data_IF_847568433018
#
_entry.id   IF_847568433018
#
_cell.length_a   1.000
_cell.length_b   1.000
_cell.length_c   1.000
_cell.angle_alpha   90.00
_cell.angle_beta   90.00
_cell.angle_gamma   90.00
#
_symmetry.space_group_name_H-M   'P 1'
#
loop_
_entity.id
_entity.type
_entity.pdbx_description
1 polymer ?
#
# COMPACT_ATOMS: atom_id res chain seq x y z
N UNK A 1 -1.56 -4.29 -12.09
CA UNK A 1 -1.18 -4.81 -13.68
C UNK A 1 -1.42 -3.70 -14.69
N UNK A 2 -2.18 -2.89 -14.63
CA UNK A 2 -1.95 -1.77 -15.89
C UNK A 2 -0.68 -0.99 -16.50
N UNK A 3 -0.04 -0.78 -15.46
CA UNK A 3 1.26 -0.48 -14.98
C UNK A 3 2.48 -0.93 -16.16
N UNK A 4 1.70 -2.62 -16.22
CA UNK A 4 2.75 -3.14 -16.88
C UNK A 4 2.70 -2.83 -18.73
N UNK A 5 4.21 -2.25 -19.24
CA UNK A 5 3.86 -2.77 -20.78
C UNK A 5 3.44 -3.40 -21.57
N UNK A 6 3.01 -3.81 -22.87
CA UNK A 6 2.66 -4.82 -23.49
C UNK A 6 1.53 -5.56 -23.88
N UNK A 7 1.32 -5.35 -21.78
CA UNK A 7 0.46 -6.53 -21.63
C UNK A 7 -1.72 -5.76 -21.93
N UNK A 8 -1.61 -5.25 -23.01
CA UNK A 8 -2.75 -4.22 -23.32
C UNK A 8 -4.02 -4.87 -23.19
N UNK A 9 -4.32 -6.01 -23.93
CA UNK A 9 -5.40 -6.52 -23.81
C UNK A 9 -5.72 -7.48 -22.57
N UNK A 10 -4.84 -7.97 -22.14
CA UNK A 10 -5.39 -9.13 -20.62
C UNK A 10 -5.10 -8.28 -19.51
N UNK A 11 -4.81 -6.88 -19.14
CA UNK A 11 -5.38 -6.20 -18.61
C UNK A 11 -6.47 -5.18 -18.62
N UNK A 12 -6.95 -5.08 -19.91
CA UNK A 12 -7.95 -4.38 -20.01
C UNK A 12 -7.80 -3.15 -20.28
N UNK A 13 -6.32 -2.47 -21.11
CA UNK A 13 -6.21 -1.07 -20.66
C UNK A 13 -7.34 -0.54 -21.91
N UNK A 14 -7.02 0.90 -21.58
CA UNK A 14 -7.78 1.83 -22.32
C UNK A 14 -7.10 1.98 -23.73
N UNK A 15 -8.05 2.10 -24.97
CA UNK A 15 -7.23 1.88 -26.48
C UNK A 15 -5.91 3.28 -26.40
N UNK A 16 -5.30 3.70 -27.51
CA UNK A 16 -4.60 4.13 -27.68
C UNK A 16 -5.76 5.35 -28.49
N UNK A 17 -6.36 5.21 -28.95
CA UNK A 17 -7.54 6.07 -29.66
C UNK A 17 -8.09 6.48 -28.60
N UNK A 18 -8.84 6.35 -27.45
CA UNK A 18 -9.35 6.86 -26.02
C UNK A 18 -8.26 7.85 -25.35
N UNK A 19 -7.10 6.83 -25.28
CA UNK A 19 -5.99 7.61 -24.94
C UNK A 19 -5.39 9.30 -25.04
N UNK A 20 -6.20 9.23 -26.41
CA UNK A 20 -5.87 10.56 -26.85
C UNK A 20 -6.68 12.23 -26.58
N UNK A 21 -7.65 11.21 -25.97
CA UNK A 21 -9.05 12.10 -25.72
C UNK A 21 -8.64 13.21 -24.04
N UNK A 22 -7.80 12.09 -23.39
CA UNK A 22 -7.01 12.90 -22.13
C UNK A 22 -5.95 12.49 -22.11
N UNK A 23 -5.02 13.08 -21.17
CA UNK A 23 -3.51 12.46 -20.78
C UNK A 23 -4.18 11.91 -19.56
N UNK A 24 -3.48 10.55 -19.91
CA UNK A 24 -3.20 9.26 -19.03
C UNK A 24 -1.76 9.01 -18.35
N UNK A 25 -1.79 8.60 -17.07
CA UNK A 25 -0.69 8.82 -16.42
C UNK A 25 -0.64 7.32 -15.60
N UNK A 26 0.44 6.81 -15.00
CA UNK A 26 0.65 5.44 -14.62
C UNK A 26 -0.21 4.00 -15.70
N UNK A 27 0.07 4.30 -17.32
CA UNK A 27 -0.31 3.31 -17.49
C UNK A 27 0.79 2.86 -18.55
N UNK A 28 0.88 1.65 -18.91
CA UNK A 28 2.28 1.27 -20.09
C UNK A 28 3.55 1.77 -19.58
N UNK A 29 4.06 1.69 -17.95
CA UNK A 29 5.23 2.57 -18.05
C UNK A 29 6.34 1.58 -17.27
N UNK A 30 5.93 0.48 -16.69
CA UNK A 30 6.28 -0.22 -15.87
C UNK A 30 6.83 -1.60 -16.69
N UNK A 31 8.27 -1.82 -16.79
CA UNK A 31 8.85 -3.28 -17.96
C UNK A 31 8.34 -4.37 -17.35
N UNK A 32 7.45 -5.20 -17.99
CA UNK A 32 6.93 -6.10 -17.27
C UNK A 32 8.09 -7.07 -16.74
N UNK A 33 9.70 -7.08 -16.93
CA UNK A 33 10.35 -8.04 -16.48
C UNK A 33 11.13 -7.37 -14.93
N UNK A 34 10.22 -6.44 -14.63
CA UNK A 34 10.51 -5.74 -13.22
C UNK A 34 9.20 -6.39 -12.42
N UNK A 35 10.24 -7.13 -11.59
CA UNK A 35 9.35 -8.58 -10.68
C UNK A 35 8.87 -7.58 -9.19
N UNK A 36 9.43 -6.49 -8.90
CA UNK A 36 9.12 -6.09 -7.59
C UNK A 36 8.34 -5.06 -7.60
N UNK A 37 7.57 -4.20 -8.68
CA UNK A 37 6.79 -3.36 -8.65
C UNK A 37 5.87 -3.25 -7.04
N UNK A 38 6.23 -2.39 -6.14
CA UNK A 38 5.33 -2.38 -5.20
C UNK A 38 4.28 -1.19 -4.96
N UNK A 39 3.44 -1.59 -3.94
CA UNK A 39 2.54 -0.36 -3.46
C UNK A 39 3.20 0.85 -2.87
N UNK A 40 4.38 0.92 -2.66
CA UNK A 40 5.55 2.01 -2.28
C UNK A 40 5.50 2.42 -3.31
N UNK A 41 5.95 2.25 -4.41
CA UNK A 41 6.89 2.69 -5.87
C UNK A 41 5.71 3.58 -6.44
N UNK A 42 4.19 2.84 -6.66
CA UNK A 42 3.18 3.13 -7.48
C UNK A 42 2.89 4.41 -6.36
N UNK A 43 2.62 4.35 -5.07
CA UNK A 43 2.23 5.53 -4.12
C UNK A 43 3.38 6.86 -4.21
N UNK A 44 4.62 6.40 -4.29
CA UNK A 44 5.39 7.75 -4.82
C UNK A 44 5.70 8.42 -5.90
N UNK A 45 5.27 7.70 -6.92
CA UNK A 45 5.15 7.76 -8.13
C UNK A 45 3.80 8.55 -8.18
N UNK A 46 2.34 8.36 -7.93
CA UNK A 46 1.57 8.83 -8.43
C UNK A 46 1.97 10.06 -7.52
N UNK A 47 1.74 9.90 -6.02
CA UNK A 47 1.85 11.28 -4.90
C UNK A 47 2.16 12.23 -6.02
N UNK A 48 3.77 12.31 -6.77
CA UNK A 48 4.12 13.45 -6.90
C UNK A 48 3.70 13.77 -8.77
N UNK A 49 3.01 12.50 -9.28
CA UNK A 49 2.10 13.03 -10.43
C UNK A 49 1.19 13.71 -9.64
N UNK A 50 0.54 13.69 -8.90
CA UNK A 50 -0.64 14.59 -8.04
C UNK A 50 -0.34 15.70 -7.86
N UNK A 51 0.66 15.55 -7.25
CA UNK A 51 1.11 17.11 -7.17
C UNK A 51 1.71 18.09 -7.83
N UNK A 52 2.28 17.61 -9.31
CA UNK A 52 2.99 18.42 -10.28
C UNK A 52 1.20 18.35 -11.04
N UNK A 53 -0.23 18.08 -11.41
CA UNK A 53 -0.68 17.61 -11.36
C UNK A 53 -1.74 19.16 -10.57
N UNK A 54 -2.02 19.46 -9.84
CA UNK A 54 -2.44 20.43 -9.00
C UNK A 54 -1.30 21.96 -8.75
N UNK A 55 -0.48 21.25 -9.25
CA UNK A 55 0.86 22.62 -9.47
C UNK A 55 0.56 23.16 -10.88
N UNK A 56 -0.47 22.50 -11.67
CA UNK A 56 -1.11 22.87 -13.67
C UNK A 56 -2.26 23.46 -13.04
N UNK A 57 -2.56 23.99 -12.08
CA UNK A 57 -4.17 24.42 -11.95
C UNK A 57 -5.11 22.77 -12.92
N UNK A 58 -5.09 22.25 -12.41
CA UNK A 58 -5.79 20.87 -12.81
C UNK A 58 -6.05 19.96 -11.51
N UNK A 59 -7.41 18.98 -12.16
CA UNK A 59 -7.74 18.17 -11.45
C UNK A 59 -7.17 16.73 -11.98
N UNK A 60 -6.61 15.97 -10.45
CA UNK A 60 -5.90 14.87 -10.92
C UNK A 60 -7.51 14.01 -10.46
N UNK A 61 -7.59 12.71 -11.58
CA UNK A 61 -8.30 12.26 -11.24
C UNK A 61 -7.74 10.47 -11.08
N UNK A 62 -7.54 10.14 -10.01
CA UNK A 62 -7.21 8.71 -10.05
C UNK A 62 -8.71 7.26 -10.16
N UNK A 63 -8.13 6.77 -11.31
CA UNK A 63 -9.27 5.47 -12.06
C UNK A 63 -8.52 4.18 -11.46
N UNK A 64 -9.03 3.20 -11.11
CA UNK A 64 -8.25 1.54 -10.42
C UNK A 64 -9.51 0.66 -9.74
N UNK A 65 -9.19 -0.55 -10.26
CA UNK A 65 -9.81 -1.42 -9.31
C UNK A 65 -9.39 -2.19 -7.96
N UNK A 66 -7.96 -1.84 -7.77
CA UNK A 66 -7.49 -2.30 -6.75
C UNK A 66 -6.72 -0.68 -5.66
N UNK A 67 -8.31 -1.24 -4.81
CA UNK A 67 -8.45 -0.80 -3.62
C UNK A 67 -7.30 -0.30 -2.47
N UNK A 68 -6.59 -1.17 -2.67
CA UNK A 68 -5.23 -1.23 -1.88
C UNK A 68 -4.38 0.29 -2.19
N UNK A 69 -4.19 -0.10 -3.45
CA UNK A 69 -3.19 1.04 -3.97
C UNK A 69 -3.98 2.31 -3.93
N UNK A 70 -5.31 2.64 -3.87
CA UNK A 70 -5.80 4.09 -3.85
C UNK A 70 -5.91 4.24 -2.35
N UNK A 71 -6.25 3.42 -1.48
CA UNK A 71 -5.90 3.69 -0.04
C UNK A 71 -4.31 3.87 0.28
N UNK A 72 -3.31 3.40 -0.42
CA UNK A 72 -2.04 3.84 -0.04
C UNK A 72 -1.73 5.62 -0.45
N UNK A 73 -2.43 6.36 -1.40
CA UNK A 73 -2.83 7.14 -1.70
C UNK A 73 -3.72 8.52 -0.71
N UNK A 74 -4.75 7.66 -0.19
CA UNK A 74 -5.92 8.45 0.39
C UNK A 74 -5.26 9.02 1.58
N UNK A 75 -4.53 7.66 2.08
CA UNK A 75 -4.22 7.61 3.87
C UNK A 75 -2.36 8.10 4.01
N UNK A 76 -2.51 9.31 4.76
CA UNK A 76 -0.71 9.69 4.67
C UNK A 76 0.25 8.17 5.76
N UNK A 77 -0.73 6.76 6.25
CA UNK A 77 -0.16 5.79 6.97
C UNK A 77 -0.06 4.85 6.40
N UNK A 78 -1.17 4.53 5.86
CA UNK A 78 -1.38 3.24 5.25
C UNK A 78 -0.15 2.18 4.54
N UNK A 79 1.37 2.94 4.63
CA UNK A 79 2.26 2.46 3.94
C UNK A 79 3.41 3.23 4.09
N UNK A 80 3.30 3.50 5.64
CA UNK A 80 4.44 3.89 6.12
C UNK A 80 5.79 3.23 5.98
N UNK A 81 6.80 4.00 5.18
CA UNK A 81 8.24 3.85 4.98
C UNK A 81 8.92 5.11 5.18
N UNK A 82 8.97 5.87 6.16
CA UNK A 82 10.06 6.54 6.27
C UNK A 82 11.10 6.13 7.61
N UNK A 83 12.68 6.21 6.92
CA UNK A 83 13.37 5.75 8.24
C UNK A 83 13.61 6.96 9.08
N UNK A 84 13.75 6.63 10.13
CA UNK A 84 13.91 7.09 11.75
C UNK A 84 15.29 6.61 12.25
N UNK A 85 16.51 7.17 11.03
CA UNK A 85 17.96 7.39 11.99
C UNK A 85 18.43 6.43 12.66
N UNK A 86 18.37 5.10 12.22
CA UNK A 86 19.44 4.26 12.73
C UNK A 86 19.47 2.79 11.17
N UNK A 87 21.05 3.17 11.53
CA UNK A 87 21.53 2.58 10.34
C UNK A 87 20.99 2.11 8.83
N UNK A 88 21.38 2.66 7.95
CA UNK A 88 21.19 1.92 6.62
C UNK A 88 21.81 0.86 5.80
N UNK A 89 21.80 -0.21 6.53
CA UNK A 89 22.01 -1.70 6.90
C UNK A 89 21.13 -2.73 7.32
N UNK A 90 20.45 -3.62 6.34
CA UNK A 90 19.70 -4.70 6.92
C UNK A 90 18.02 -4.95 7.31
N UNK A 91 17.27 -4.27 6.53
CA UNK A 91 15.55 -4.09 6.80
C UNK A 91 15.61 -4.84 5.59
N UNK A 92 15.72 -5.36 4.66
CA UNK A 92 15.28 -5.86 3.58
C UNK A 92 15.53 -7.74 3.72
N UNK A 93 16.58 -7.88 4.69
CA UNK A 93 16.66 -9.38 4.66
C UNK A 93 15.86 -10.16 6.23
N UNK A 94 15.32 -9.41 7.14
CA UNK A 94 14.73 -10.24 8.00
C UNK A 94 13.67 -10.38 8.13
N UNK A 95 12.75 -9.71 7.40
CA UNK A 95 11.29 -10.49 6.62
C UNK A 95 11.31 -11.59 6.11
N UNK A 96 12.39 -11.64 4.95
CA UNK A 96 12.55 -12.73 3.77
C UNK A 96 13.22 -13.87 4.82
N UNK A 97 13.71 -13.88 5.81
CA UNK A 97 14.15 -15.34 6.67
C UNK A 97 13.30 -14.97 7.88
N UNK A 98 12.55 -14.41 7.82
CA UNK A 98 11.29 -14.56 8.68
C UNK A 98 10.07 -15.54 7.81
N UNK A 99 10.07 -15.25 6.77
CA UNK A 99 8.93 -15.95 5.84
C UNK A 99 9.65 -17.80 5.87
N UNK A 100 10.83 -17.90 5.79
CA UNK A 100 11.67 -19.15 5.98
C UNK A 100 10.96 -20.42 6.99
N UNK A 101 10.88 -19.24 8.28
CA UNK A 101 10.41 -20.49 9.59
C UNK A 101 8.79 -20.93 9.05
N UNK A 102 8.69 -21.80 10.17
CA UNK A 102 7.27 -22.23 10.00
C UNK A 102 6.16 -21.45 10.35
N UNK A 103 4.94 -21.28 9.61
CA UNK A 103 4.07 -20.15 10.14
C UNK A 103 3.65 -20.15 11.54
N UNK A 104 3.37 -21.21 12.34
CA UNK A 104 2.76 -21.90 13.39
C UNK A 104 3.87 -21.67 14.72
N UNK A 105 5.14 -21.28 14.52
CA UNK A 105 6.13 -20.58 15.19
C UNK A 105 5.78 -19.37 15.20
N UNK A 106 6.18 -18.39 13.90
CA UNK A 106 6.08 -17.20 13.85
C UNK A 106 4.99 -16.72 14.66
N UNK A 107 3.65 -17.71 14.41
CA UNK A 107 2.58 -16.81 15.10
C UNK A 107 2.29 -17.23 16.41
N UNK A 108 3.03 -17.81 16.68
CA UNK A 108 3.40 -18.18 18.45
C UNK A 108 4.13 -16.91 18.96
N UNK A 109 4.97 -16.72 18.34
CA UNK A 109 6.00 -15.85 19.11
C UNK A 109 5.18 -14.12 18.54
N UNK A 110 4.31 -13.91 17.64
CA UNK A 110 3.63 -12.85 17.77
C UNK A 110 2.45 -12.65 18.89
N UNK A 111 2.15 -14.16 19.32
CA UNK A 111 1.33 -14.02 20.35
C UNK A 111 1.94 -13.68 22.02
N UNK A 112 3.33 -13.60 21.49
CA UNK A 112 3.72 -13.60 23.11
C UNK A 112 3.95 -11.73 22.92
N UNK A 113 4.24 -11.05 21.85
CA UNK A 113 4.51 -9.97 22.15
C UNK A 113 3.12 -8.91 21.36
N UNK A 114 2.65 -8.96 20.91
CA UNK A 114 1.50 -8.52 20.16
C UNK A 114 0.22 -9.81 20.23
N UNK A 115 -0.37 -10.30 21.36
CA UNK A 115 -1.66 -10.90 21.28
C UNK A 115 -2.97 -10.23 20.36
N UNK A 116 -2.94 -9.06 20.55
CA UNK A 116 -4.51 -8.71 19.91
C UNK A 116 -3.92 -8.58 18.01
N UNK A 117 -2.37 -8.42 17.43
CA UNK A 117 -2.53 -8.78 16.24
C UNK A 117 -2.61 -10.57 15.92
N UNK A 118 -2.10 -11.11 17.13
CA UNK A 118 -1.89 -12.67 16.73
C UNK A 118 -3.51 -13.28 16.83
N UNK A 119 -4.24 -12.50 17.33
CA UNK A 119 -5.89 -13.27 17.70
C UNK A 119 -6.39 -12.64 16.29
N UNK A 120 -6.37 -11.26 15.32
CA UNK A 120 -6.85 -11.22 14.15
C UNK A 120 -6.00 -11.75 13.08
N UNK A 121 -4.47 -11.97 12.99
CA UNK A 121 -3.94 -12.69 12.03
C UNK A 121 -4.09 -14.31 12.11
N UNK A 122 -4.32 -15.11 10.91
CA UNK A 122 -4.29 -16.35 10.93
C UNK A 122 -3.02 -16.96 10.32
N UNK A 123 -2.63 -18.13 11.44
CA UNK A 123 -0.91 -18.54 11.32
C UNK A 123 -0.42 -18.68 9.97
N UNK A 124 -1.30 -18.92 9.02
CA UNK A 124 -0.70 -19.65 7.76
C UNK A 124 -0.91 -18.17 7.05
N UNK A 125 -1.21 -16.92 7.56
CA UNK A 125 -1.14 -15.62 6.82
C UNK A 125 0.66 -15.37 6.84
N UNK A 126 1.53 -16.35 6.22
CA UNK A 126 2.95 -16.71 7.17
C UNK A 126 3.75 -14.86 6.62
N UNK A 127 2.86 -14.10 6.00
CA UNK A 127 3.57 -12.68 5.00
C UNK A 127 3.37 -11.55 5.86
N UNK A 128 1.59 -12.12 6.50
CA UNK A 128 1.30 -10.84 7.93
C UNK A 128 1.92 -10.73 9.30
N UNK A 129 2.24 -12.05 9.23
CA UNK A 129 2.47 -12.35 10.67
C UNK A 129 4.32 -11.84 11.05
N UNK A 130 4.78 -12.36 9.60
CA UNK A 130 6.27 -12.06 9.58
C UNK A 130 6.55 -10.58 9.42
N UNK A 131 5.61 -9.43 8.85
CA UNK A 131 5.51 -8.23 9.15
C UNK A 131 5.03 -7.52 10.19
N UNK A 132 4.26 -8.30 11.00
CA UNK A 132 4.18 -7.66 12.39
C UNK A 132 4.85 -8.07 13.30
N UNK A 133 5.67 -8.82 13.04
CA UNK A 133 6.99 -9.22 14.20
C UNK A 133 8.27 -8.24 13.43
N UNK A 134 7.85 -7.93 12.14
CA UNK A 134 9.40 -7.18 11.81
C UNK A 134 9.12 -5.91 12.62
N UNK A 135 7.37 -5.29 12.45
CA UNK A 135 7.33 -3.66 13.20
C UNK A 135 7.72 -3.55 14.35
N UNK A 136 7.41 -4.99 15.17
CA UNK A 136 8.20 -5.41 16.85
C UNK A 136 9.47 -5.13 16.53
N UNK A 137 10.24 -5.93 16.01
CA UNK A 137 11.48 -5.92 16.21
C UNK A 137 12.13 -4.48 16.05
N UNK A 138 11.74 -3.82 15.04
CA UNK A 138 12.16 -2.59 14.55
C UNK A 138 12.00 -1.69 15.31
N UNK A 139 10.78 -1.31 15.88
CA UNK A 139 10.11 -0.33 16.76
C UNK A 139 10.17 -0.57 17.95
N UNK A 140 10.21 -1.97 19.01
CA UNK A 140 10.09 -1.97 20.04
C UNK A 140 8.33 -2.11 20.13
N UNK A 141 7.67 -1.66 19.35
CA UNK A 141 6.33 -1.19 19.86
C UNK A 141 5.32 -1.91 19.00
N UNK A 142 3.85 -2.94 19.74
CA UNK A 142 3.77 -3.63 19.35
C UNK A 142 2.85 -3.26 17.76
N UNK A 143 2.14 -4.47 17.10
CA UNK A 143 2.12 -3.58 15.66
C UNK A 143 0.57 -3.12 15.62
N UNK A 144 -0.20 -3.92 16.37
CA UNK A 144 -1.12 -3.58 17.12
C UNK A 144 -1.67 -1.93 17.52
N UNK A 145 -0.57 -1.41 18.77
CA UNK A 145 -0.70 -0.19 19.28
C UNK A 145 -0.27 0.73 18.54
N UNK A 146 0.78 0.66 17.26
CA UNK A 146 1.35 1.44 16.30
C UNK A 146 -0.23 1.70 15.18
N UNK A 147 -1.11 0.82 14.81
CA UNK A 147 -2.27 1.05 14.20
C UNK A 147 -2.98 1.87 14.95
N UNK A 148 -3.50 1.47 16.74
CA UNK A 148 -4.26 2.19 17.12
C UNK A 148 -3.59 4.11 17.32
N UNK A 149 -2.38 3.69 17.22
CA UNK A 149 -2.04 5.50 16.97
C UNK A 149 -2.25 5.98 15.83
N UNK A 150 -2.18 5.51 14.85
CA UNK A 150 -2.70 6.24 13.48
C UNK A 150 -4.44 6.24 13.75
N UNK A 151 -5.46 5.47 13.87
CA UNK A 151 -6.77 5.66 14.15
C UNK A 151 -6.49 7.06 15.25
N UNK A 152 -5.85 7.42 15.66
CA UNK A 152 -6.12 8.73 16.71
C UNK A 152 -5.10 9.25 16.60
N UNK A 153 -4.62 9.70 15.79
CA UNK A 153 -3.81 10.96 15.34
C UNK A 153 -4.75 11.75 14.23
N UNK A 154 -4.88 12.99 14.71
CA UNK A 154 -5.53 14.20 13.91
C UNK A 154 -6.47 14.17 12.96
N UNK A 155 -7.38 13.79 12.29
CA UNK A 155 -7.98 13.22 11.02
C UNK A 155 -7.66 11.98 10.93
N UNK A 156 -7.99 11.23 11.88
CA UNK A 156 -7.75 9.62 11.64
C UNK A 156 -8.64 9.25 12.30
N UNK A 157 -10.02 8.20 11.60
CA UNK A 157 -10.70 7.99 12.17
C UNK A 157 -11.21 6.14 11.98
N UNK A 158 -12.24 5.66 11.81
CA UNK A 158 -12.82 4.35 12.12
C UNK A 158 -12.22 3.46 10.74
N UNK A 159 -11.64 4.26 9.64
CA UNK A 159 -11.48 3.62 8.05
C UNK A 159 -10.16 3.93 8.08
N UNK A 160 -9.40 4.21 8.57
CA UNK A 160 -7.72 4.77 8.25
C UNK A 160 -7.59 6.16 9.14
N UNK A 161 -6.20 5.68 8.74
CA UNK A 161 -4.97 7.65 9.98
C UNK A 161 -6.03 8.79 9.10
N UNK A 162 -4.86 9.98 8.73
CA UNK A 162 -5.72 11.18 8.35
C UNK A 162 -5.32 11.13 6.72
N UNK A 163 -6.00 11.48 6.17
CA UNK A 163 -6.02 11.93 4.45
C UNK A 163 -5.11 12.48 4.31
N UNK A 164 -4.72 11.98 3.14
CA UNK A 164 -3.29 13.06 2.70
C UNK A 164 -3.63 14.31 1.80
N UNK A 165 -4.68 14.29 1.35
CA UNK A 165 -5.48 15.23 0.38
C UNK A 165 -6.38 15.89 1.45
N UNK A 166 -6.62 17.27 1.08
CA UNK A 166 -7.61 17.53 1.85
C UNK A 166 -8.76 17.48 1.49
N UNK A 167 -9.51 17.70 0.37
CA UNK A 167 -10.74 17.56 -0.18
C UNK A 167 -10.87 16.53 -1.51
N UNK A 168 -10.89 15.05 -0.69
CA UNK A 168 -10.90 14.16 -1.58
C UNK A 168 -12.19 13.87 -1.93
N UNK A 169 -12.66 13.02 -3.72
CA UNK A 169 -13.77 12.69 -4.01
C UNK A 169 -14.26 11.51 -4.08
N UNK A 170 -14.65 10.79 -3.92
CA UNK A 170 -14.89 9.36 -4.28
C UNK A 170 -16.10 9.04 -4.88
N UNK A 171 -15.97 8.32 -5.92
CA UNK A 171 -17.10 8.36 -6.66
C UNK A 171 -17.08 6.91 -6.68
N UNK A 172 -18.18 5.88 -6.32
CA UNK A 172 -18.59 4.43 -5.77
C UNK A 172 -18.93 4.17 -7.35
N UNK A 173 -18.29 3.44 -8.77
CA UNK A 173 -19.44 2.94 -9.25
C UNK A 173 -20.19 1.43 -8.97
N UNK A 174 -21.05 1.18 -8.95
CA UNK A 174 -21.80 0.13 -8.23
C UNK A 174 -22.48 -0.48 -9.55
N UNK A 175 -22.58 -2.06 -9.70
CA UNK A 175 -23.80 -3.11 -10.35
C UNK A 175 -24.18 -3.83 -9.83
N UNK A 176 -25.57 -4.37 -9.67
CA UNK A 176 -25.58 -5.29 -9.23
C UNK A 176 -25.73 -6.90 -10.17
N UNK A 177 -25.19 -7.97 -8.89
CA UNK A 177 -24.42 -9.41 -9.70
C UNK A 177 -25.38 -10.18 -9.96
N UNK A 178 -25.59 -10.29 -11.42
CA UNK A 178 -26.58 -10.93 -12.14
C UNK A 178 -26.68 -12.41 -11.78
#
# INVERSE_FOLDING_TARGET
MQVYEGLDIITNKVSAQEQRICRHHMISFVDPLVTNYTVVDFRNRATALIEDIFARDKIPIVVGGTNYYIESLLWKVLVNTKPQEMGTEKVIDRKVELEKEDGLVLHKRLSQVDPEMAAKLHPHDKRKVARSLQVFEETGISHSEFLHRQHTEEGGGPLGGPLKFSNPCILWLHADQF
#
